data_IF_435115024419
#
_entry.id   IF_435115024419
#
_cell.length_a   1.000
_cell.length_b   1.000
_cell.length_c   1.000
_cell.angle_alpha   90.00
_cell.angle_beta   90.00
_cell.angle_gamma   90.00
#
_symmetry.space_group_name_H-M   'P 1'
#
loop_
_entity.id
_entity.type
_entity.pdbx_description
1 polymer ?
#
# COMPACT_ATOMS: atom_id res chain seq x y z
N UNK A 1 -21.57 -8.82 -33.71
CA UNK A 1 -21.57 -10.27 -32.26
C UNK A 1 -20.27 -10.20 -31.75
N UNK A 2 -18.83 -10.23 -33.07
CA UNK A 2 -17.60 -10.06 -32.46
C UNK A 2 -17.52 -8.74 -31.99
N UNK A 3 -17.86 -7.63 -31.81
CA UNK A 3 -17.48 -6.49 -31.25
C UNK A 3 -18.01 -6.38 -29.89
N UNK A 4 -19.47 -7.04 -29.33
CA UNK A 4 -19.86 -7.09 -28.41
C UNK A 4 -19.33 -8.38 -27.41
N UNK A 5 -18.71 -9.55 -27.81
CA UNK A 5 -17.31 -10.27 -27.46
C UNK A 5 -15.93 -9.41 -27.11
N UNK A 6 -15.54 -8.52 -27.81
CA UNK A 6 -14.40 -7.84 -27.58
C UNK A 6 -14.89 -6.74 -26.37
N UNK A 7 -15.91 -5.99 -26.29
CA UNK A 7 -15.80 -5.18 -25.26
C UNK A 7 -16.10 -6.00 -24.09
N UNK A 8 -16.73 -7.13 -23.63
CA UNK A 8 -16.85 -7.71 -22.71
C UNK A 8 -15.50 -8.77 -21.41
N UNK A 9 -14.85 -8.32 -23.41
CA UNK A 9 -13.32 -9.02 -22.57
C UNK A 9 -12.17 -8.16 -22.26
N UNK A 10 -13.03 -6.93 -22.85
CA UNK A 10 -12.02 -5.72 -21.99
C UNK A 10 -12.60 -5.29 -20.17
N UNK A 11 -13.50 -5.52 -20.88
CA UNK A 11 -14.09 -4.78 -19.12
C UNK A 11 -13.47 -5.91 -17.95
N UNK A 12 -13.81 -7.20 -18.50
CA UNK A 12 -13.63 -8.05 -17.61
C UNK A 12 -11.71 -8.00 -17.36
N UNK A 13 -11.06 -7.95 -18.12
CA UNK A 13 -9.36 -7.30 -17.87
C UNK A 13 -9.14 -6.27 -16.62
N UNK A 14 -9.73 -5.35 -16.87
CA UNK A 14 -9.62 -4.02 -16.52
C UNK A 14 -10.37 -4.52 -15.03
N UNK A 15 -11.48 -4.82 -14.69
CA UNK A 15 -11.89 -5.51 -13.21
C UNK A 15 -10.58 -6.59 -12.60
N UNK A 16 -10.57 -7.25 -13.29
CA UNK A 16 -9.52 -8.11 -12.87
C UNK A 16 -8.01 -7.71 -12.18
N UNK A 17 -7.47 -6.45 -12.96
CA UNK A 17 -6.55 -5.58 -12.85
C UNK A 17 -6.82 -5.08 -11.45
N UNK A 18 -7.93 -3.85 -11.81
CA UNK A 18 -8.50 -3.51 -9.98
C UNK A 18 -8.48 -4.52 -8.96
N UNK A 19 -8.68 -5.67 -9.04
CA UNK A 19 -9.05 -6.72 -7.93
C UNK A 19 -7.82 -7.46 -7.77
N UNK A 20 -6.77 -7.37 -8.48
CA UNK A 20 -5.29 -8.15 -8.16
C UNK A 20 -4.70 -7.17 -7.62
N UNK A 21 -4.74 -5.52 -8.21
CA UNK A 21 -4.05 -4.65 -7.15
C UNK A 21 -4.61 -4.16 -5.63
N UNK A 22 -5.68 -4.62 -5.87
CA UNK A 22 -6.56 -4.55 -4.11
C UNK A 22 -6.12 -5.64 -3.43
N UNK A 23 -6.20 -6.63 -3.76
CA UNK A 23 -5.43 -7.95 -3.01
C UNK A 23 -4.36 -7.62 -2.44
N UNK A 24 -3.54 -7.51 -3.64
CA UNK A 24 -2.05 -7.28 -3.37
C UNK A 24 -2.21 -5.89 -2.11
N UNK A 25 -2.60 -5.01 -2.14
CA UNK A 25 -2.38 -3.78 -1.51
C UNK A 25 -3.02 -4.33 0.55
N UNK A 26 -3.85 -5.46 0.15
CA UNK A 26 -4.39 -6.20 1.73
C UNK A 26 -3.77 -7.03 1.90
N UNK A 27 -2.77 -7.46 1.18
CA UNK A 27 -1.65 -8.41 1.66
C UNK A 27 -0.19 -7.27 2.39
N UNK A 28 0.02 -6.55 1.70
CA UNK A 28 0.56 -5.57 2.12
C UNK A 28 0.72 -5.13 3.53
N UNK A 29 -0.74 -4.67 3.45
CA UNK A 29 -1.07 -3.91 4.33
C UNK A 29 -1.12 -4.96 5.50
N UNK A 30 -1.76 -5.97 5.59
CA UNK A 30 -1.44 -7.27 6.45
C UNK A 30 0.03 -7.63 7.16
N UNK A 31 0.67 -7.96 5.97
CA UNK A 31 1.99 -7.79 6.45
C UNK A 31 2.94 -6.77 6.53
N UNK A 32 2.61 -5.53 6.90
CA UNK A 32 2.82 -4.71 7.89
C UNK A 32 2.36 -4.04 9.16
N UNK A 33 0.82 -4.54 9.30
CA UNK A 33 0.29 -4.69 10.72
C UNK A 33 0.72 -4.79 11.79
N UNK A 34 1.27 -4.59 12.38
CA UNK A 34 2.46 -5.21 13.69
C UNK A 34 1.18 -6.23 14.20
N UNK A 35 0.03 -5.88 14.34
CA UNK A 35 -0.65 -7.45 14.90
C UNK A 35 -0.99 -8.59 13.99
N UNK A 36 -1.47 -7.86 13.22
CA UNK A 36 -1.93 -9.06 11.79
C UNK A 36 -0.61 -9.86 11.80
N UNK A 37 0.78 -9.25 11.34
CA UNK A 37 2.13 -10.19 11.32
C UNK A 37 2.13 -11.05 13.17
N UNK A 38 2.43 -10.06 14.25
CA UNK A 38 2.61 -11.07 15.20
C UNK A 38 1.59 -12.25 15.45
N UNK A 39 -0.07 -11.84 14.89
CA UNK A 39 -0.34 -13.22 15.24
C UNK A 39 0.00 -14.14 14.16
N UNK A 40 0.17 -13.65 12.74
CA UNK A 40 0.68 -14.57 11.49
C UNK A 40 1.66 -15.24 12.05
N UNK A 41 2.92 -14.54 13.21
CA UNK A 41 4.18 -15.54 13.53
C UNK A 41 3.88 -16.24 14.39
N UNK A 42 3.11 -16.13 15.36
CA UNK A 42 2.50 -17.30 16.13
C UNK A 42 1.30 -18.40 15.86
N UNK A 43 0.67 -18.33 14.81
CA UNK A 43 0.03 -18.94 14.13
C UNK A 43 0.33 -20.91 14.21
N UNK A 44 -0.85 -21.46 15.07
CA UNK A 44 -0.02 -22.76 14.88
C UNK A 44 0.20 -23.66 13.28
N UNK A 45 -0.13 -23.37 12.46
CA UNK A 45 0.05 -23.38 11.11
C UNK A 45 1.41 -23.02 10.78
N UNK A 46 1.99 -22.21 11.40
CA UNK A 46 3.27 -21.77 10.46
C UNK A 46 4.11 -21.71 11.88
N UNK A 47 3.99 -22.67 12.67
CA UNK A 47 4.68 -22.73 14.08
C UNK A 47 5.83 -23.72 13.63
N UNK A 48 6.22 -24.52 12.44
CA UNK A 48 7.49 -24.86 11.94
C UNK A 48 8.22 -24.04 11.27
N UNK A 49 7.48 -23.22 9.97
CA UNK A 49 8.16 -22.48 8.71
C UNK A 49 8.62 -21.13 9.74
N UNK A 50 8.10 -20.71 10.47
CA UNK A 50 8.17 -18.90 11.63
C UNK A 50 8.83 -19.79 12.98
N UNK A 51 9.40 -20.65 13.49
CA UNK A 51 10.10 -21.54 14.33
C UNK A 51 11.12 -20.22 15.05
N UNK A 52 11.59 -19.89 14.65
CA UNK A 52 13.39 -19.43 14.61
C UNK A 52 12.65 -17.74 14.73
N UNK A 53 11.62 -16.99 14.47
CA UNK A 53 10.98 -15.87 14.63
C UNK A 53 10.40 -16.30 16.43
N UNK A 54 9.68 -17.04 16.36
CA UNK A 54 8.82 -17.14 17.48
C UNK A 54 9.66 -17.57 18.81
N UNK A 55 10.64 -17.93 18.56
CA UNK A 55 11.73 -18.58 20.19
C UNK A 55 13.08 -17.71 20.39
N UNK A 56 13.35 -16.76 19.23
CA UNK A 56 14.22 -16.03 19.32
C UNK A 56 15.83 -16.53 19.06
N UNK A 57 15.68 -17.68 18.42
CA UNK A 57 16.72 -18.69 17.80
C UNK A 57 17.10 -17.68 16.55
N UNK A 58 18.71 -18.85 16.48
CA UNK A 58 19.36 -17.98 14.90
C UNK A 58 18.86 -19.03 14.02
N UNK A 59 18.26 -17.97 12.97
CA UNK A 59 17.23 -18.08 12.01
C UNK A 59 17.95 -18.46 10.52
N UNK A 60 19.56 -18.91 10.73
CA UNK A 60 20.41 -19.43 9.80
C UNK A 60 19.76 -20.70 9.53
N UNK A 61 19.66 -21.54 10.56
CA UNK A 61 19.37 -22.59 10.81
C UNK A 61 17.99 -23.55 9.97
N UNK A 62 17.34 -22.46 9.64
CA UNK A 62 16.10 -22.29 9.19
C UNK A 62 16.06 -22.43 7.47
N UNK A 63 17.16 -22.30 6.86
CA UNK A 63 17.99 -22.10 5.47
C UNK A 63 18.11 -23.88 5.02
N UNK A 64 17.26 -24.13 4.13
CA UNK A 64 17.56 -25.54 3.55
C UNK A 64 19.02 -25.60 2.79
N UNK A 65 18.86 -24.07 1.72
CA UNK A 65 20.01 -24.02 1.41
C UNK A 65 20.26 -22.06 1.09
N UNK A 66 21.20 -21.70 1.15
CA UNK A 66 21.61 -20.18 0.90
C UNK A 66 20.12 -19.63 -0.49
N UNK A 67 19.67 -19.19 0.36
CA UNK A 67 18.22 -18.22 -0.48
C UNK A 67 16.82 -18.76 -0.62
N UNK A 68 16.50 -20.33 -0.26
CA UNK A 68 15.64 -20.61 -0.50
C UNK A 68 14.66 -20.07 0.55
N UNK A 69 13.45 -19.96 -0.11
CA UNK A 69 12.03 -19.27 0.14
C UNK A 69 11.17 -20.30 1.11
N UNK A 70 11.01 -19.82 2.45
CA UNK A 70 9.98 -20.63 3.40
C UNK A 70 8.59 -20.48 3.58
N UNK A 71 8.16 -21.54 2.96
CA UNK A 71 6.25 -21.37 2.55
C UNK A 71 6.11 -20.67 4.28
N UNK A 72 5.16 -19.32 3.93
CA UNK A 72 4.21 -18.86 5.15
C UNK A 72 2.74 -19.73 4.85
N UNK A 73 2.37 -20.63 5.62
CA UNK A 73 1.36 -21.54 5.92
C UNK A 73 -0.30 -20.42 5.85
N UNK A 74 -0.17 -19.71 6.40
CA UNK A 74 -1.51 -19.18 6.76
C UNK A 74 -1.16 -17.78 6.89
N UNK A 75 -1.37 -16.39 6.36
CA UNK A 75 -1.35 -15.01 6.55
C UNK A 75 -2.75 -14.67 7.61
N UNK A 76 -2.57 -14.32 8.85
CA UNK A 76 -4.01 -13.67 9.61
C UNK A 76 -4.23 -12.09 9.52
N UNK A 77 -5.46 -11.77 9.52
CA UNK A 77 -5.42 -10.40 10.01
C UNK A 77 -5.55 -9.82 11.71
N UNK A 78 -5.85 -8.60 11.94
CA UNK A 78 -5.91 -8.11 13.40
C UNK A 78 -6.48 -8.86 13.84
N UNK A 79 -7.86 -9.80 13.57
CA UNK A 79 -8.62 -10.19 14.10
C UNK A 79 -8.97 -11.89 14.39
N UNK A 80 -7.55 -12.17 13.96
CA UNK A 80 -6.98 -13.50 13.79
C UNK A 80 -7.80 -14.64 12.61
N UNK A 81 -8.64 -13.76 11.64
CA UNK A 81 -9.06 -14.64 10.25
C UNK A 81 -7.58 -14.69 9.86
N UNK A 82 -7.81 -16.07 8.67
CA UNK A 82 -6.98 -16.22 7.70
C UNK A 82 -7.57 -16.00 6.53
N UNK A 83 -6.38 -14.93 6.08
CA UNK A 83 -6.60 -13.81 4.68
C UNK A 83 -5.78 -15.08 3.88
N UNK A 84 -5.01 -15.68 4.23
CA UNK A 84 -4.43 -16.43 2.94
C UNK A 84 -3.49 -18.03 3.31
N UNK A 85 -4.04 -18.38 2.82
CA UNK A 85 -3.44 -19.94 3.23
C UNK A 85 -2.91 -20.65 1.94
N UNK A 86 -1.43 -21.23 2.09
CA UNK A 86 -0.14 -21.86 1.43
C UNK A 86 -0.33 -23.22 1.64
N UNK A 87 -1.90 -23.71 1.66
CA UNK A 87 -2.20 -25.02 1.44
C UNK A 87 -0.90 -26.29 1.12
N UNK A 88 -0.91 -26.96 2.32
CA UNK A 88 0.51 -28.19 1.81
C UNK A 88 -0.17 -29.13 0.24
N UNK A 89 1.18 -29.37 -0.30
CA UNK A 89 1.08 -30.00 -1.26
C UNK A 89 0.71 -31.63 -1.09
N UNK A 90 -0.81 -31.85 -1.67
CA UNK A 90 -1.48 -33.04 -1.86
C UNK A 90 -2.71 -32.82 -1.78
N UNK A 91 -3.51 -31.71 -1.56
CA UNK A 91 -4.77 -30.86 -1.42
C UNK A 91 -5.56 -31.30 -2.96
N UNK A 92 -6.84 -31.48 -3.21
CA UNK A 92 -7.07 -31.38 -4.34
C UNK A 92 -7.76 -29.97 -4.88
N UNK A 93 -7.83 -29.19 -3.79
CA UNK A 93 -8.66 -28.10 -3.79
C UNK A 93 -8.26 -27.08 -3.34
N UNK A 94 -7.77 -26.52 -3.70
CA UNK A 94 -6.56 -25.06 -3.10
C UNK A 94 -7.81 -23.78 -3.00
N UNK A 95 -7.37 -22.62 -1.60
CA UNK A 95 -8.03 -21.46 -1.59
C UNK A 95 -7.63 -20.71 -2.26
N UNK A 96 -8.44 -19.60 -2.83
CA UNK A 96 -8.22 -18.60 -3.52
C UNK A 96 -8.60 -17.72 -3.66
N UNK A 97 -9.13 -16.83 -4.48
CA UNK A 97 -10.00 -15.56 -4.84
C UNK A 97 -10.96 -15.66 -6.22
N UNK A 98 -11.70 -15.09 -6.50
CA UNK A 98 -12.86 -14.97 -7.36
C UNK A 98 -12.30 -13.50 -7.82
N UNK A 99 -12.70 -13.37 -9.04
CA UNK A 99 -12.46 -12.12 -10.14
C UNK A 99 -12.90 -11.08 -9.46
N UNK A 100 -14.10 -11.11 -8.12
CA UNK A 100 -14.18 -9.78 -7.67
C UNK A 100 -13.49 -9.33 -6.36
N UNK A 101 -12.22 -10.79 -5.96
CA UNK A 101 -11.47 -10.27 -5.14
C UNK A 101 -12.14 -10.57 -3.61
N UNK A 102 -13.19 -11.59 -3.71
CA UNK A 102 -14.03 -12.69 -2.59
C UNK A 102 -13.07 -14.52 -2.16
N UNK A 103 -13.19 -14.60 -1.11
CA UNK A 103 -12.39 -15.89 -0.56
C UNK A 103 -13.35 -16.66 -1.85
N UNK A 104 -12.57 -17.90 -2.17
CA UNK A 104 -13.18 -18.83 -2.62
C UNK A 104 -12.35 -20.30 -2.43
N UNK A 105 -13.07 -21.64 -2.87
CA UNK A 105 -12.41 -22.86 -2.54
C UNK A 105 -12.36 -23.67 -4.04
N UNK A 106 -11.34 -23.78 -4.46
CA UNK A 106 -10.83 -25.05 -5.75
C UNK A 106 -10.28 -24.38 -6.78
N UNK A 107 -9.30 -23.73 -6.44
CA UNK A 107 -8.22 -23.13 -7.28
C UNK A 107 -7.72 -24.65 -7.46
N UNK A 108 -7.32 -24.24 -9.07
CA UNK A 108 -6.67 -25.89 -9.78
C UNK A 108 -5.87 -25.03 -10.75
N UNK A 109 -4.71 -25.28 -10.63
CA UNK A 109 -3.32 -25.45 -11.68
C UNK A 109 -3.84 -26.23 -12.87
N UNK A 110 -4.71 -27.29 -12.81
CA UNK A 110 -4.59 -28.23 -13.68
C UNK A 110 -5.87 -28.37 -14.70
N UNK A 111 -7.15 -27.83 -13.72
CA UNK A 111 -8.39 -27.41 -14.11
C UNK A 111 -8.93 -25.90 -14.00
N UNK A 112 -8.56 -25.02 -14.75
CA UNK A 112 -8.71 -23.82 -14.61
C UNK A 112 -10.42 -23.52 -14.22
N UNK A 113 -10.25 -22.29 -13.51
CA UNK A 113 -12.18 -22.05 -12.77
C UNK A 113 -12.72 -20.92 -13.26
N UNK A 114 -13.41 -20.34 -13.62
CA UNK A 114 -13.62 -18.82 -13.25
C UNK A 114 -13.96 -18.45 -12.21
N UNK A 115 -14.91 -19.26 -11.43
CA UNK A 115 -15.12 -18.92 -10.00
C UNK A 115 -14.11 -18.99 -8.86
N UNK A 116 -12.76 -19.56 -9.32
CA UNK A 116 -11.63 -19.22 -8.46
C UNK A 116 -10.60 -19.01 -9.21
N UNK A 117 -10.29 -18.58 -9.69
CA UNK A 117 -9.23 -17.68 -10.80
C UNK A 117 -7.75 -17.63 -9.77
N UNK A 118 -7.80 -16.86 -9.01
CA UNK A 118 -6.56 -16.28 -8.33
C UNK A 118 -6.14 -16.96 -6.70
N UNK A 119 -4.64 -17.29 -7.23
CA UNK A 119 -4.46 -18.13 -5.46
C UNK A 119 -2.80 -16.78 -5.46
N UNK A 120 -2.99 -16.96 -4.05
CA UNK A 120 -1.48 -15.80 -3.80
C UNK A 120 -0.72 -16.87 -2.71
N UNK A 121 -0.05 -17.06 -2.87
CA UNK A 121 1.42 -17.67 -1.88
C UNK A 121 2.60 -17.12 -1.60
N UNK A 122 2.31 -17.39 -0.17
CA UNK A 122 3.38 -16.22 0.49
C UNK A 122 4.65 -17.37 1.36
N UNK A 123 5.70 -16.48 0.84
CA UNK A 123 7.14 -16.73 1.35
C UNK A 123 7.83 -15.75 2.12
N UNK A 124 8.74 -16.51 3.01
CA UNK A 124 9.83 -15.51 3.32
C UNK A 124 10.81 -15.95 3.47
N UNK A 125 12.35 -15.06 4.14
CA UNK A 125 13.57 -15.47 3.98
C UNK A 125 14.20 -14.50 5.45
N UNK A 126 14.67 -14.78 6.11
CA UNK A 126 15.14 -13.85 6.76
C UNK A 126 16.23 -13.40 5.91
N UNK A 127 17.09 -11.78 5.90
CA UNK A 127 18.03 -10.83 5.81
C UNK A 127 19.25 -10.93 7.00
N UNK A 128 20.17 -12.29 6.47
CA UNK A 128 21.03 -12.03 7.51
C UNK A 128 22.55 -11.77 7.65
N UNK A 129 23.82 -11.80 7.73
CA UNK A 129 25.27 -11.95 7.31
C UNK A 129 25.60 -13.33 7.85
N UNK A 130 26.34 -13.52 7.01
CA UNK A 130 26.90 -15.13 6.97
C UNK A 130 27.44 -15.52 7.87
N UNK A 131 27.99 -14.21 8.99
CA UNK A 131 29.43 -13.96 9.70
C UNK A 131 28.87 -14.38 11.63
N UNK A 132 27.89 -13.59 11.85
CA UNK A 132 26.78 -13.91 12.86
C UNK A 132 25.67 -14.61 13.26
N UNK A 133 25.34 -14.93 14.65
CA UNK A 133 24.09 -15.50 14.77
C UNK A 133 22.72 -14.45 14.60
N UNK A 134 21.89 -15.22 13.54
CA UNK A 134 20.77 -14.66 12.96
C UNK A 134 19.73 -14.33 13.67
N UNK A 135 19.78 -13.66 14.85
CA UNK A 135 18.91 -13.46 16.24
C UNK A 135 17.98 -12.36 15.89
N UNK A 136 16.58 -12.53 15.67
CA UNK A 136 15.61 -11.63 15.14
C UNK A 136 15.86 -11.30 13.81
N UNK A 137 16.14 -11.67 12.70
CA UNK A 137 16.70 -10.71 11.31
C UNK A 137 15.46 -9.61 11.17
N UNK A 138 15.91 -9.16 10.24
CA UNK A 138 15.04 -8.28 8.85
C UNK A 138 14.70 -9.36 7.92
N UNK A 139 13.46 -9.70 7.91
CA UNK A 139 12.92 -10.77 6.92
C UNK A 139 12.64 -9.75 5.36
N UNK A 140 12.61 -10.68 4.64
CA UNK A 140 11.77 -10.57 3.24
C UNK A 140 10.25 -11.40 3.21
N UNK A 141 9.71 -10.95 2.84
CA UNK A 141 8.55 -12.22 2.47
C UNK A 141 8.14 -11.69 1.14
N UNK A 142 7.97 -12.51 0.39
CA UNK A 142 7.74 -12.41 -1.65
C UNK A 142 6.21 -13.33 -1.36
N UNK A 143 5.44 -12.20 -2.38
CA UNK A 143 4.12 -13.07 -2.02
C UNK A 143 4.59 -13.19 -4.00
N UNK A 144 4.16 -14.48 -4.33
CA UNK A 144 3.70 -15.04 -5.50
C UNK A 144 2.08 -15.46 -5.82
N UNK A 145 1.84 -14.67 -6.95
CA UNK A 145 0.28 -14.80 -7.78
C UNK A 145 0.48 -15.91 -8.37
N UNK A 146 -0.54 -16.89 -8.20
CA UNK A 146 -0.77 -17.70 -9.06
C UNK A 146 -2.15 -17.63 -10.53
N UNK A 147 -2.55 -17.40 -11.20
CA UNK A 147 -3.88 -17.36 -12.09
C UNK A 147 -4.18 -18.68 -12.94
N UNK A 148 -5.65 -19.08 -12.97
CA UNK A 148 -6.11 -20.28 -13.45
C UNK A 148 -7.66 -20.32 -13.67
N UNK A 149 -7.50 -18.78 -14.71
CA UNK A 149 -9.29 -18.83 -15.08
C UNK A 149 -9.41 -19.40 -16.54
N UNK A 150 -10.18 -19.53 -17.05
CA UNK A 150 -10.31 -19.65 -19.02
C UNK A 150 -9.96 -18.77 -19.98
N UNK A 151 -9.67 -17.33 -19.48
CA UNK A 151 -9.14 -16.40 -20.15
C UNK A 151 -7.32 -16.81 -20.22
N UNK A 152 -6.82 -17.51 -21.17
CA UNK A 152 -4.99 -17.73 -21.36
C UNK A 152 -4.78 -16.52 -21.66
N UNK A 153 -4.58 -15.54 -21.94
CA UNK A 153 -4.34 -14.27 -22.01
C UNK A 153 -3.80 -13.63 -20.32
N UNK A 154 -4.10 -14.06 -19.57
CA UNK A 154 -3.27 -13.76 -17.91
C UNK A 154 -2.23 -15.13 -17.99
N UNK A 155 -1.41 -15.19 -18.50
CA UNK A 155 0.04 -16.01 -18.04
C UNK A 155 0.19 -15.45 -16.73
N UNK A 156 0.93 -16.98 -16.18
CA UNK A 156 1.24 -16.43 -14.72
C UNK A 156 2.32 -15.64 -14.42
N UNK A 157 2.14 -14.67 -13.71
CA UNK A 157 3.29 -13.54 -14.23
C UNK A 157 3.42 -13.65 -12.17
N UNK A 158 4.62 -13.87 -12.22
CA UNK A 158 5.69 -13.50 -10.62
C UNK A 158 5.32 -11.81 -10.58
N UNK A 159 4.37 -11.83 -10.12
CA UNK A 159 3.83 -10.27 -9.02
C UNK A 159 4.61 -10.57 -7.51
N UNK A 160 6.55 -9.99 -7.78
CA UNK A 160 6.67 -9.94 -6.62
C UNK A 160 6.39 -9.10 -5.85
N UNK A 161 5.61 -8.93 -4.65
CA UNK A 161 6.22 -8.17 -3.14
C UNK A 161 6.82 -8.19 -2.50
N UNK A 162 7.72 -7.18 -2.85
CA UNK A 162 9.27 -7.35 -1.18
C UNK A 162 8.55 -6.48 -0.47
N UNK A 163 8.48 -7.26 1.32
CA UNK A 163 7.93 -6.47 2.21
C UNK A 163 9.21 -6.59 2.93
N UNK A 164 9.75 -5.61 3.34
CA UNK A 164 11.27 -5.56 4.50
C UNK A 164 10.66 -5.04 5.87
N UNK A 165 10.82 -6.17 6.97
CA UNK A 165 10.22 -5.93 8.23
C UNK A 165 11.41 -5.78 8.93
N UNK A 166 11.41 -4.67 9.16
CA UNK A 166 12.12 -4.55 10.91
C UNK A 166 11.91 -5.22 11.59
N UNK A 167 12.69 -5.77 13.23
CA UNK A 167 12.69 -6.91 13.98
C UNK A 167 11.45 -6.44 14.78
N UNK A 168 10.93 -7.81 14.94
CA UNK A 168 9.40 -7.38 15.89
C UNK A 168 9.74 -7.25 16.99
N UNK A 169 10.65 -7.89 17.87
CA UNK A 169 11.17 -8.17 19.29
C UNK A 169 11.52 -6.91 19.98
N UNK A 170 12.25 -5.56 19.14
CA UNK A 170 12.91 -4.73 19.44
C UNK A 170 11.54 -3.31 19.93
N UNK A 171 10.41 -3.83 19.30
CA UNK A 171 9.00 -3.06 19.26
C UNK A 171 8.38 -3.16 20.89
N UNK A 172 8.46 -4.85 20.98
CA UNK A 172 8.14 -5.07 21.89
C UNK A 172 8.46 -4.71 23.49
N UNK A 173 9.97 -5.24 23.67
CA UNK A 173 11.22 -5.19 24.94
C UNK A 173 10.41 -3.47 25.16
N UNK A 174 10.47 -2.46 24.11
CA UNK A 174 9.98 -0.82 24.58
C UNK A 174 8.45 -0.80 25.00
N UNK A 175 7.75 -1.60 24.90
CA UNK A 175 6.14 -1.95 25.61
C UNK A 175 6.25 -2.36 26.66
N UNK A 176 7.53 -2.24 27.43
CA UNK A 176 7.34 -3.04 28.87
C UNK A 176 6.57 -1.27 29.29
N UNK A 177 5.09 -1.72 29.37
CA UNK A 177 4.01 -1.03 30.38
C UNK A 177 4.66 -0.19 31.56
N UNK A 178 4.76 1.49 30.71
CA UNK A 178 4.50 2.37 31.37
C UNK A 178 3.03 3.27 30.35
N UNK A 179 2.03 3.56 31.31
CA UNK A 179 1.02 3.10 30.93
C UNK A 179 0.88 4.64 29.95
N UNK A 180 0.87 4.56 28.87
CA UNK A 180 0.97 5.71 27.73
C UNK A 180 0.43 7.64 28.04
N UNK A 181 -1.17 7.07 28.56
CA UNK A 181 -1.84 7.56 29.52
C UNK A 181 -1.14 8.84 30.63
N UNK A 182 -0.57 7.98 31.81
CA UNK A 182 0.07 8.78 32.69
C UNK A 182 1.31 9.70 31.87
N UNK A 183 1.89 9.73 30.80
CA UNK A 183 2.78 10.63 30.55
C UNK A 183 2.50 11.55 30.04
N UNK A 184 1.55 11.22 29.16
CA UNK A 184 1.07 12.18 28.03
C UNK A 184 0.03 13.24 29.08
N UNK A 185 -0.24 12.74 29.94
CA UNK A 185 -1.15 13.63 31.26
C UNK A 185 -0.09 14.45 32.10
N UNK A 186 0.73 14.02 32.04
CA UNK A 186 1.88 14.73 33.04
C UNK A 186 2.99 15.56 32.58
N UNK A 187 3.16 15.42 30.95
CA UNK A 187 3.85 16.55 30.09
C UNK A 187 2.70 17.41 29.54
N UNK A 188 1.56 17.40 29.22
CA UNK A 188 0.53 18.57 29.18
C UNK A 188 0.04 19.45 30.26
N UNK A 189 0.18 19.16 32.01
CA UNK A 189 0.09 19.69 33.12
C UNK A 189 1.14 20.22 33.09
N UNK A 190 2.33 19.70 32.69
CA UNK A 190 3.57 20.57 33.07
C UNK A 190 3.32 21.89 32.10
N UNK A 191 3.60 21.77 30.99
CA UNK A 191 3.41 22.89 30.04
C UNK A 191 1.98 23.84 30.10
N UNK A 192 1.18 23.99 31.43
CA UNK A 192 0.01 24.76 31.55
C UNK A 192 -0.73 24.32 30.12
N UNK A 193 -1.26 23.00 29.97
CA UNK A 193 -2.33 23.06 28.92
C UNK A 193 -3.42 21.79 30.13
N UNK A 194 -4.03 22.13 29.33
CA UNK A 194 -5.57 21.50 29.40
C UNK A 194 -5.86 19.77 28.77
N UNK A 195 -5.99 18.73 29.52
CA UNK A 195 -5.69 17.23 28.91
C UNK A 195 -7.16 17.00 28.59
N UNK A 196 -7.58 17.05 27.51
CA UNK A 196 -9.27 16.80 27.50
C UNK A 196 -9.44 16.03 26.20
N UNK A 197 -9.94 14.51 26.40
CA UNK A 197 -10.49 13.72 24.90
C UNK A 197 -9.02 12.88 24.26
N UNK A 198 -7.83 13.01 25.57
CA UNK A 198 -6.80 12.09 24.68
C UNK A 198 -5.89 13.17 24.16
N UNK A 199 -6.01 14.67 23.87
CA UNK A 199 -5.32 15.89 23.45
C UNK A 199 -4.84 16.97 24.40
N UNK A 200 -3.90 17.49 24.24
CA UNK A 200 -3.38 18.60 25.41
C UNK A 200 -3.54 19.79 24.51
N UNK A 201 -4.44 20.85 25.10
CA UNK A 201 -4.88 22.24 24.51
C UNK A 201 -3.89 23.32 25.10
N UNK A 202 -3.60 23.85 24.23
CA UNK A 202 -2.61 25.15 24.84
C UNK A 202 -3.95 26.47 24.38
N UNK A 203 -3.68 27.14 25.04
CA UNK A 203 -4.38 28.88 25.05
C UNK A 203 -3.47 29.41 23.95
N UNK A 204 -3.24 29.94 23.13
CA UNK A 204 -2.37 30.45 22.54
C UNK A 204 -2.43 32.17 22.55
N UNK A 205 -1.45 32.69 22.85
CA UNK A 205 -1.21 34.05 23.66
C UNK A 205 -1.31 34.62 22.27
N UNK A 206 -2.36 36.12 22.49
CA UNK A 206 -2.95 37.12 21.59
C UNK A 206 -2.00 37.77 21.53
N UNK A 207 -1.08 37.68 19.73
CA UNK A 207 -0.42 38.38 19.49
C UNK A 207 -0.67 39.76 18.89
N UNK A 208 0.02 41.03 19.54
CA UNK A 208 0.44 42.42 19.08
C UNK A 208 1.20 42.16 18.08
N UNK A 209 0.35 42.70 16.55
CA UNK A 209 1.45 43.14 15.54
C UNK A 209 1.88 44.52 15.92
N UNK A 210 3.55 44.47 15.58
CA UNK A 210 3.93 45.66 15.41
C UNK A 210 4.47 45.66 13.73
N UNK A 211 4.09 46.69 13.30
CA UNK A 211 4.25 47.16 11.95
C UNK A 211 5.52 47.90 11.77
N UNK A 212 6.44 47.41 10.56
CA UNK A 212 7.84 47.90 10.50
C UNK A 212 8.10 47.55 8.64
N UNK A 213 8.35 48.57 8.17
CA UNK A 213 8.58 48.95 6.66
C UNK A 213 10.04 48.86 6.36
N UNK A 214 10.55 48.47 5.22
CA UNK A 214 11.60 48.82 4.44
C UNK A 214 11.01 47.86 3.18
N UNK A 215 11.03 48.57 1.95
CA UNK A 215 11.93 49.30 1.23
C UNK A 215 13.08 48.42 0.16
N UNK A 216 12.20 48.59 -1.15
CA UNK A 216 12.62 48.52 -2.71
C UNK A 216 14.16 47.78 -2.94
N UNK A 217 14.27 47.02 -3.68
CA UNK A 217 15.34 46.88 -5.12
C UNK A 217 14.49 45.61 -5.79
N UNK A 218 14.85 46.14 -7.14
CA UNK A 218 14.26 45.80 -8.09
C UNK A 218 14.73 44.41 -8.76
N UNK A 219 14.15 43.77 -9.08
CA UNK A 219 15.60 42.69 -9.70
C UNK A 219 15.63 42.61 -11.67
N UNK A 220 16.14 42.33 -12.41
CA UNK A 220 16.66 41.84 -13.81
C UNK A 220 15.82 40.51 -14.13
N UNK A 221 14.97 40.91 -15.08
CA UNK A 221 14.16 40.09 -15.92
C UNK A 221 14.70 38.84 -16.91
N UNK A 222 15.41 37.53 -16.49
CA UNK A 222 15.60 36.83 -16.70
C UNK A 222 14.43 35.44 -17.12
N UNK A 223 13.63 35.73 -18.14
CA UNK A 223 12.27 34.53 -18.60
C UNK A 223 13.17 33.53 -18.10
N UNK A 224 12.98 32.32 -17.18
CA UNK A 224 12.94 31.12 -17.07
C UNK A 224 12.33 30.15 -17.33
N UNK A 225 11.74 29.69 -18.52
CA UNK A 225 10.59 29.15 -19.13
C UNK A 225 10.78 27.77 -18.55
N UNK A 226 9.39 26.92 -18.16
CA UNK A 226 9.49 25.55 -17.66
C UNK A 226 8.57 24.61 -19.20
N UNK A 227 9.15 24.18 -19.73
CA UNK A 227 8.91 23.77 -20.98
C UNK A 227 8.23 22.47 -20.87
N UNK A 228 8.51 21.77 -20.05
CA UNK A 228 7.22 20.30 -19.73
C UNK A 228 7.60 19.77 -18.44
N UNK A 229 7.07 18.74 -17.20
CA UNK A 229 7.52 17.86 -16.22
C UNK A 229 6.64 16.50 -16.90
N UNK A 230 7.78 15.82 -16.23
CA UNK A 230 6.92 14.26 -16.32
C UNK A 230 6.98 13.59 -15.27
N UNK A 231 6.36 13.04 -14.21
CA UNK A 231 6.44 12.18 -12.89
C UNK A 231 5.60 11.02 -13.28
N UNK A 232 6.10 10.01 -12.72
CA UNK A 232 5.81 8.52 -12.32
C UNK A 232 5.31 8.51 -11.47
N UNK A 233 3.84 8.17 -11.18
CA UNK A 233 2.87 7.48 -9.94
C UNK A 233 2.79 5.88 -10.70
N UNK A 234 2.85 4.78 -9.46
CA UNK A 234 2.72 3.48 -9.40
C UNK A 234 2.92 3.11 -11.03
N UNK A 235 4.01 2.79 -11.52
CA UNK A 235 4.24 2.55 -12.99
C UNK A 235 3.35 3.14 -14.27
N UNK A 236 3.40 4.43 -13.79
CA UNK A 236 2.45 5.44 -15.10
C UNK A 236 3.18 6.90 -15.24
N UNK A 237 3.49 7.54 -16.42
CA UNK A 237 3.52 8.60 -16.75
C UNK A 237 2.94 9.56 -16.93
N UNK A 238 2.93 10.91 -16.21
CA UNK A 238 2.27 11.90 -16.39
C UNK A 238 3.06 12.86 -16.96
N UNK A 239 2.78 13.43 -18.10
CA UNK A 239 3.23 14.85 -18.66
C UNK A 239 2.76 16.22 -18.49
N UNK A 240 2.78 17.07 -17.70
CA UNK A 240 2.32 18.60 -17.72
C UNK A 240 3.28 19.07 -18.52
N UNK A 241 2.40 19.73 -19.31
CA UNK A 241 2.96 20.94 -19.96
C UNK A 241 2.24 22.65 -19.79
N UNK A 242 3.62 23.22 -19.85
CA UNK A 242 3.09 24.77 -19.09
C UNK A 242 1.84 25.55 -20.67
N UNK A 243 1.39 25.71 -19.70
CA UNK A 243 0.53 27.25 -20.49
C UNK A 243 0.96 28.30 -20.80
N UNK A 244 1.14 28.91 -21.74
CA UNK A 244 1.88 30.00 -21.83
C UNK A 244 0.97 31.10 -21.01
N UNK A 245 2.03 31.93 -20.34
CA UNK A 245 1.75 33.31 -19.11
C UNK A 245 0.78 33.08 -18.51
N UNK A 246 0.09 31.55 -17.77
CA UNK A 246 -0.32 32.00 -16.32
C UNK A 246 0.46 30.99 -15.83
N UNK A 247 0.89 31.07 -14.43
CA UNK A 247 1.19 31.00 -13.24
C UNK A 247 0.64 29.45 -12.59
N UNK A 248 -0.62 29.27 -13.30
CA UNK A 248 -1.61 28.00 -12.85
C UNK A 248 -1.77 27.68 -13.63
N UNK A 249 -1.23 26.03 -13.72
CA UNK A 249 -1.46 25.28 -15.12
C UNK A 249 -2.98 24.26 -14.21
N UNK A 250 -4.55 24.82 -14.62
CA UNK A 250 -5.13 23.97 -14.58
C UNK A 250 -5.24 22.38 -15.19
N UNK A 251 -5.13 21.65 -14.42
CA UNK A 251 -5.00 19.98 -14.97
C UNK A 251 -6.24 19.94 -15.13
N UNK A 252 -6.79 19.49 -17.02
CA UNK A 252 -7.90 18.79 -17.23
C UNK A 252 -7.98 16.98 -17.07
N UNK A 253 -8.71 16.92 -15.94
CA UNK A 253 -9.01 15.91 -15.71
C UNK A 253 -8.90 14.95 -16.43
N UNK A 254 -8.39 13.82 -16.59
CA UNK A 254 -8.15 12.51 -17.42
C UNK A 254 -8.80 11.21 -16.05
N UNK A 255 -9.98 10.69 -17.04
CA UNK A 255 -10.01 9.50 -16.64
C UNK A 255 -9.15 8.54 -16.27
N UNK A 256 -8.97 7.96 -15.15
CA UNK A 256 -7.62 6.81 -15.02
C UNK A 256 -8.65 5.35 -14.36
N UNK A 257 -9.88 4.53 -15.01
CA UNK A 257 -10.47 4.03 -14.40
C UNK A 257 -11.76 4.44 -13.45
N UNK A 258 -11.85 4.11 -12.24
CA UNK A 258 -12.54 4.83 -11.32
C UNK A 258 -11.63 5.83 -10.50
N UNK A 259 -10.79 6.23 -10.36
CA UNK A 259 -10.46 7.33 -9.71
C UNK A 259 -10.29 8.94 -10.66
N UNK A 260 -10.96 9.70 -10.53
CA UNK A 260 -10.52 11.24 -11.38
C UNK A 260 -9.11 11.46 -10.00
N UNK A 261 -8.16 11.60 -11.02
CA UNK A 261 -6.97 12.66 -10.10
C UNK A 261 -7.60 14.22 -9.87
N UNK A 262 -8.14 14.95 -9.50
CA UNK A 262 -8.44 16.01 -9.49
C UNK A 262 -7.56 16.93 -9.08
N UNK A 263 -7.22 18.05 -9.19
CA UNK A 263 -6.17 19.45 -8.20
C UNK A 263 -4.95 19.03 -7.84
N UNK A 264 -3.97 18.63 -8.51
CA UNK A 264 -2.59 19.32 -8.43
C UNK A 264 -2.89 20.87 -8.76
N UNK A 265 -2.43 21.77 -7.90
CA UNK A 265 -1.44 22.94 -8.08
C UNK A 265 -0.13 23.05 -8.49
N UNK A 266 0.21 23.24 -9.78
CA UNK A 266 1.68 22.87 -10.22
C UNK A 266 1.95 24.42 -10.39
N UNK A 267 3.35 24.95 -9.72
CA UNK A 267 3.55 25.99 -9.95
C UNK A 267 5.27 25.93 -10.36
N UNK A 268 5.60 26.86 -11.31
CA UNK A 268 6.62 27.18 -12.11
C UNK A 268 7.12 28.43 -11.34
N UNK A 269 8.31 28.39 -10.25
CA UNK A 269 9.08 29.84 -10.12
C UNK A 269 10.49 29.34 -10.54
N UNK A 270 11.10 30.31 -11.06
CA UNK A 270 12.63 30.12 -11.47
C UNK A 270 13.08 29.18 -11.84
N UNK A 271 12.32 28.65 -12.46
CA UNK A 271 12.40 27.34 -13.30
C UNK A 271 12.42 26.14 -13.08
N UNK A 272 12.33 25.78 -11.78
CA UNK A 272 11.58 24.92 -10.91
C UNK A 272 10.07 24.39 -10.49
N UNK A 273 9.83 23.37 -11.08
CA UNK A 273 8.56 23.14 -10.45
C UNK A 273 8.04 22.47 -9.17
N UNK A 274 7.23 22.83 -8.27
CA UNK A 274 6.48 22.80 -7.08
C UNK A 274 5.19 21.96 -7.40
N UNK A 275 4.62 20.94 -7.25
CA UNK A 275 3.65 20.32 -7.08
C UNK A 275 2.90 20.48 -5.22
N UNK A 276 1.66 21.21 -5.73
CA UNK A 276 1.35 21.17 -4.21
C UNK A 276 -0.24 20.27 -4.41
N UNK A 277 0.18 18.68 -3.63
CA UNK A 277 -0.69 17.70 -4.51
C UNK A 277 -2.10 18.57 -3.16
N UNK A 278 -3.36 18.23 -3.53
CA UNK A 278 -4.86 18.14 -2.87
C UNK A 278 -5.11 16.96 -3.08
N UNK A 279 -4.73 15.63 -2.80
CA UNK A 279 -5.50 14.67 -3.38
C UNK A 279 -6.79 14.79 -2.80
N UNK A 280 -7.98 14.25 -3.27
CA UNK A 280 -8.98 14.77 -3.66
C UNK A 280 -9.27 13.48 -4.12
N UNK A 281 -8.89 12.28 -3.36
CA UNK A 281 -9.92 10.72 -3.81
C UNK A 281 -11.30 11.02 -3.97
N UNK A 282 -11.95 11.26 -4.40
CA UNK A 282 -13.29 10.65 -5.21
C UNK A 282 -13.38 9.33 -5.60
N UNK A 283 -14.19 8.00 -3.94
CA UNK A 283 -14.46 7.32 -4.44
C UNK A 283 -15.57 7.49 -5.08
N UNK A 284 -16.06 7.03 -6.37
CA UNK A 284 -17.39 6.36 -6.62
C UNK A 284 -17.76 5.07 -6.25
N UNK A 285 -18.75 5.00 -5.24
CA UNK A 285 -18.98 3.94 -5.00
C UNK A 285 -20.80 3.34 -5.55
N UNK A 286 -21.01 4.47 -5.87
CA UNK A 286 -22.76 4.54 -6.67
C UNK A 286 -22.47 4.74 -7.95
N UNK A 287 -22.42 3.68 -9.25
CA UNK A 287 -22.78 4.22 -10.54
C UNK A 287 -23.40 5.60 -10.81
N UNK A 288 -24.54 5.65 -10.02
CA UNK A 288 -25.80 7.43 -10.08
C UNK A 288 -25.47 8.17 -10.07
N UNK A 289 -24.55 8.69 -8.87
CA UNK A 289 -23.75 9.89 -8.56
C UNK A 289 -22.45 10.08 -9.34
N UNK A 290 -21.63 9.28 -10.72
CA UNK A 290 -21.40 9.72 -11.79
C UNK A 290 -22.24 10.03 -12.97
N UNK A 291 -23.14 9.86 -13.27
CA UNK A 291 -24.41 10.68 -14.03
C UNK A 291 -24.57 11.25 -13.54
N UNK A 292 -24.78 11.94 -12.39
CA UNK A 292 -25.09 13.60 -12.16
C UNK A 292 -24.05 14.01 -12.49
N UNK A 293 -22.85 13.79 -12.22
CA UNK A 293 -21.74 14.44 -12.08
C UNK A 293 -21.78 15.07 -13.61
N UNK A 294 -22.00 14.37 -14.75
CA UNK A 294 -21.50 14.28 -16.00
C UNK A 294 -22.45 15.50 -16.79
N UNK A 295 -23.86 15.33 -16.21
CA UNK A 295 -24.76 16.66 -15.97
C UNK A 295 -24.42 17.65 -15.47
N UNK A 296 -23.58 17.48 -14.48
CA UNK A 296 -23.37 19.11 -14.28
C UNK A 296 -21.77 19.65 -14.80
N UNK A 297 -21.37 18.67 -15.57
CA UNK A 297 -20.04 19.06 -16.08
C UNK A 297 -20.46 19.78 -17.80
N UNK A 298 -21.94 19.33 -18.20
CA UNK A 298 -21.97 20.05 -19.30
C UNK A 298 -22.75 21.03 -19.22
#
# INVERSE_FOLDING_TARGET
>A
AAFMQSLTKSKSRTQLGFTLHNLKQDLVNLIRDQNSWKKTVFHDQNAQSLACLQTTVDCHQVHFNDGELIPIQVIVNSADEIFLENEPPGLKELSGFTQQGLPCRGFSETTPSDQCPIRFLAYWRPLCEQTEACMNPTIEVVIKLKYSGSDTSVKEGLHYVKVIRPNLLQNLASQAFTPRESIEKTTCEYQNGIYLNGFCQHAEPLKEESLSKEKDEAPVNKSVMCNSMTYDVDGYSITVHAANDQQTVQTQSKMFGSKIITNGEFYCSNGSWTAQLKPTVVNFQDPSSFKQLLETIQ
#
